data_IF_856066644291
#
_entry.id   IF_856066644291
#
_cell.length_a   1.000
_cell.length_b   1.000
_cell.length_c   1.000
_cell.angle_alpha   90.00
_cell.angle_beta   90.00
_cell.angle_gamma   90.00
#
_symmetry.space_group_name_H-M   'P 1'
#
loop_
_entity.id
_entity.type
_entity.pdbx_description
1 polymer ?
#
# COMPACT_ATOMS: atom_id res chain seq x y z
N UNK A 1 -9.88 15.03 13.08
CA UNK A 1 -8.82 14.11 12.40
C UNK A 1 -9.04 14.32 10.98
N UNK A 2 -7.90 14.03 10.18
CA UNK A 2 -8.38 13.28 8.88
C UNK A 2 -7.87 12.06 8.72
N UNK A 3 -8.69 11.49 8.14
CA UNK A 3 -8.50 9.86 7.43
C UNK A 3 -8.55 9.53 5.99
N UNK A 4 -7.66 8.65 5.63
CA UNK A 4 -7.94 8.42 4.20
C UNK A 4 -8.49 6.66 4.56
N UNK A 5 -9.12 6.34 3.74
CA UNK A 5 -9.37 4.73 3.14
C UNK A 5 -9.47 4.65 1.95
N UNK A 6 -8.16 3.01 1.73
CA UNK A 6 -7.89 2.82 0.59
C UNK A 6 -8.00 1.40 0.36
N UNK A 7 -8.26 0.94 -1.22
CA UNK A 7 -8.74 -0.24 -1.05
C UNK A 7 -7.68 -0.29 -2.76
N UNK A 8 -6.37 -1.22 -2.95
CA UNK A 8 -5.68 -1.06 -3.88
C UNK A 8 -4.91 -2.32 -4.34
N UNK A 9 -3.92 -2.40 -5.27
CA UNK A 9 -3.21 -4.08 -5.25
C UNK A 9 -1.72 -3.29 -5.61
N UNK A 10 -0.82 -4.01 -4.38
CA UNK A 10 0.61 -3.70 -4.16
C UNK A 10 1.20 -4.07 -5.47
N UNK A 11 1.37 -2.48 -5.74
CA UNK A 11 2.57 -2.29 -7.19
C UNK A 11 4.07 -3.47 -7.28
N UNK A 12 4.29 -3.82 -6.13
CA UNK A 12 5.48 -4.55 -5.87
C UNK A 12 5.53 -5.38 -4.39
N UNK A 13 6.11 -6.35 -4.29
CA UNK A 13 6.53 -7.02 -2.54
C UNK A 13 6.58 -6.35 -1.93
N UNK A 14 6.07 -6.41 -0.48
CA UNK A 14 6.42 -4.95 0.16
C UNK A 14 8.06 -5.05 0.87
N UNK A 15 8.54 -4.11 1.42
CA UNK A 15 9.81 -4.26 1.78
C UNK A 15 9.87 -4.23 3.22
N UNK A 16 10.05 -5.14 4.32
CA UNK A 16 10.21 -5.26 5.58
C UNK A 16 11.62 -5.18 5.69
N UNK A 17 11.70 -4.24 6.97
CA UNK A 17 12.99 -3.82 7.36
C UNK A 17 12.79 -3.39 9.18
N UNK A 18 14.06 -3.54 9.66
CA UNK A 18 14.01 -2.88 11.28
C UNK A 18 14.66 -1.37 11.40
N UNK A 19 13.94 -0.54 12.34
CA UNK A 19 15.01 0.52 12.33
C UNK A 19 15.66 0.04 13.48
N UNK A 20 16.92 1.28 13.82
CA UNK A 20 18.28 1.08 14.93
C UNK A 20 17.56 0.69 16.16
N UNK A 21 16.20 0.88 16.45
CA UNK A 21 15.77 0.98 17.78
C UNK A 21 14.93 -1.12 18.03
N UNK A 22 15.34 -1.64 16.87
CA UNK A 22 14.29 -2.85 16.57
C UNK A 22 13.40 -2.76 15.88
N UNK A 23 12.53 -1.74 15.43
CA UNK A 23 10.73 -1.45 15.27
C UNK A 23 10.98 -2.06 13.90
N UNK A 24 10.20 -2.83 13.28
CA UNK A 24 9.69 -3.51 11.98
C UNK A 24 8.81 -2.24 11.12
N UNK A 25 9.22 -2.01 10.02
CA UNK A 25 8.81 -1.18 9.14
C UNK A 25 8.82 -1.57 7.72
N UNK A 26 7.47 -1.49 7.33
CA UNK A 26 7.34 -2.22 6.31
C UNK A 26 6.60 -0.90 5.12
N UNK A 27 7.71 -1.04 4.02
CA UNK A 27 7.07 0.31 3.05
C UNK A 27 7.03 -0.64 1.95
N UNK A 28 5.62 -0.28 1.57
CA UNK A 28 4.53 -0.47 0.33
C UNK A 28 4.39 0.14 -0.85
N UNK A 29 3.87 0.23 -1.83
CA UNK A 29 2.98 1.23 -2.30
C UNK A 29 1.70 0.45 -2.94
N UNK A 30 0.62 0.83 -3.65
CA UNK A 30 -0.51 0.63 -3.73
C UNK A 30 -1.05 1.50 -5.23
N UNK A 31 -1.51 0.85 -5.88
CA UNK A 31 -1.89 1.29 -7.14
C UNK A 31 -3.47 1.02 -7.23
N UNK A 32 -4.35 2.28 -6.68
CA UNK A 32 -5.50 2.12 -6.40
C UNK A 32 -6.55 2.63 -8.37
N UNK A 33 -7.21 2.28 -8.55
CA UNK A 33 -7.91 2.70 -9.89
C UNK A 33 -9.75 3.82 -9.33
N UNK A 34 -9.21 4.82 -10.22
CA UNK A 34 -10.53 5.54 -9.75
C UNK A 34 -11.48 5.01 -10.36
N UNK A 35 -12.82 5.06 -9.30
CA UNK A 35 -14.07 5.08 -9.54
C UNK A 35 -14.48 5.40 -10.94
N UNK A 36 -14.24 6.29 -11.75
CA UNK A 36 -15.18 6.94 -12.68
C UNK A 36 -13.32 7.34 -14.16
N UNK A 37 -13.87 7.21 -15.20
CA UNK A 37 -12.91 7.63 -16.56
C UNK A 37 -13.05 9.38 -16.53
N UNK A 38 -11.79 9.56 -16.93
CA UNK A 38 -11.50 10.99 -16.93
C UNK A 38 -12.68 11.65 -18.17
N UNK A 39 -12.22 12.72 -18.61
CA UNK A 39 -12.52 13.62 -19.96
C UNK A 39 -12.13 12.55 -21.01
N UNK A 40 -11.04 12.21 -20.99
CA UNK A 40 -10.78 11.19 -22.51
C UNK A 40 -11.17 10.10 -22.25
N UNK A 41 -12.49 9.72 -21.52
CA UNK A 41 -12.34 8.19 -21.38
C UNK A 41 -11.66 6.97 -20.96
N UNK A 42 -10.63 7.55 -20.42
CA UNK A 42 -9.48 6.49 -19.73
C UNK A 42 -9.72 6.18 -18.43
N UNK A 43 -9.36 5.40 -17.69
CA UNK A 43 -9.51 5.27 -16.61
C UNK A 43 -8.13 5.39 -16.12
N UNK A 44 -8.37 6.40 -14.42
CA UNK A 44 -6.99 6.99 -14.03
C UNK A 44 -6.41 5.93 -12.41
N UNK A 45 -4.95 5.77 -12.38
CA UNK A 45 -4.73 4.91 -11.42
C UNK A 45 -3.93 6.10 -10.69
N UNK A 46 -4.32 5.97 -9.80
CA UNK A 46 -3.19 7.11 -8.34
C UNK A 46 -2.47 5.69 -7.86
N UNK A 47 -1.27 6.04 -7.52
CA UNK A 47 -0.28 5.69 -6.56
C UNK A 47 0.28 6.31 -5.50
N UNK A 48 0.18 5.43 -4.55
CA UNK A 48 0.38 5.97 -2.95
C UNK A 48 1.64 5.05 -2.61
N UNK A 49 2.55 5.73 -1.82
CA UNK A 49 3.79 5.19 -1.02
C UNK A 49 3.49 4.71 0.54
N UNK A 50 3.50 3.66 0.85
CA UNK A 50 2.26 3.52 2.57
C UNK A 50 3.43 3.03 3.39
N UNK A 51 3.77 3.51 4.64
CA UNK A 51 4.41 2.77 5.30
C UNK A 51 3.74 1.95 6.68
N UNK A 52 3.67 1.09 7.00
CA UNK A 52 3.01 0.22 8.34
C UNK A 52 4.36 -0.22 9.46
N UNK A 53 3.53 0.56 9.96
CA UNK A 53 4.98 -0.11 11.54
C UNK A 53 4.46 -1.45 12.68
N UNK A 54 5.48 -2.17 12.90
CA UNK A 54 5.12 -2.79 14.52
C UNK A 54 4.80 -4.40 13.10
N UNK A 55 3.47 -4.43 14.36
CA UNK A 55 3.17 -6.22 13.81
C UNK A 55 2.06 -6.36 12.62
N UNK A 56 1.73 -4.71 12.30
CA UNK A 56 0.61 -4.22 11.27
C UNK A 56 1.86 -4.44 9.56
N UNK A 57 2.74 -4.02 10.39
CA UNK A 57 4.23 -4.24 9.24
C UNK A 57 4.96 -5.29 8.83
N UNK A 58 4.99 -5.90 9.86
CA UNK A 58 5.46 -7.66 10.16
C UNK A 58 4.62 -8.73 9.02
N UNK A 59 3.21 -8.08 9.55
CA UNK A 59 2.02 -8.84 8.61
C UNK A 59 2.03 -8.74 6.96
N UNK A 60 2.31 -7.34 6.79
CA UNK A 60 2.24 -7.20 5.60
C UNK A 60 2.89 -7.52 4.75
N UNK A 61 4.78 -7.63 5.33
CA UNK A 61 6.01 -7.91 5.00
C UNK A 61 5.89 -9.38 4.34
N UNK A 62 4.98 -10.09 5.64
CA UNK A 62 5.14 -11.66 5.51
C UNK A 62 4.17 -12.48 4.28
N UNK A 63 3.14 -11.41 4.56
CA UNK A 63 1.96 -12.30 3.82
C UNK A 63 1.56 -11.57 2.51
N UNK A 64 2.00 -10.41 2.35
CA UNK A 64 1.52 -9.80 1.22
C UNK A 64 2.29 -9.60 -0.07
N UNK A 65 1.73 -9.88 -1.00
CA UNK A 65 2.67 -9.81 -2.14
C UNK A 65 2.19 -9.12 -3.50
N UNK A 66 3.27 -8.55 -4.46
CA UNK A 66 3.20 -7.80 -5.75
C UNK A 66 1.41 -8.73 -6.64
N UNK A 67 1.02 -7.07 -6.80
CA UNK A 67 -0.49 -8.32 -6.63
C UNK A 67 -2.22 -7.78 -6.05
N UNK A 68 -1.29 -8.40 -4.88
CA UNK A 68 -2.04 -8.15 -3.98
C UNK A 68 -3.22 -7.38 -3.28
N UNK A 69 -4.40 -7.45 -3.24
CA UNK A 69 -5.61 -6.64 -2.91
C UNK A 69 -5.27 -6.04 -1.77
N UNK A 70 -5.06 -5.34 -0.94
CA UNK A 70 -5.32 -4.47 0.28
C UNK A 70 -5.99 -3.18 0.04
N UNK A 71 -6.59 -3.48 1.55
CA UNK A 71 -7.53 -2.33 2.12
C UNK A 71 -7.03 -1.36 2.96
N UNK A 72 -6.93 -0.32 3.18
CA UNK A 72 -5.95 0.41 4.74
C UNK A 72 -6.49 1.84 4.80
#
# INVERSE_FOLDING_TARGET
MNKAELIGNLTRDPELTETVSGVSVCRFSIAVNRNYYGSDGERKTDYFNCVAWRGLGETIGRYCKKGHKVGI
#
